data_IF_698194238352
#
_entry.id   IF_698194238352
#
_cell.length_a   1.000
_cell.length_b   1.000
_cell.length_c   1.000
_cell.angle_alpha   90.00
_cell.angle_beta   90.00
_cell.angle_gamma   90.00
#
_symmetry.space_group_name_H-M   'P 1'
#
loop_
_entity.id
_entity.type
_entity.pdbx_description
1 polymer ?
#
# COMPACT_ATOMS: atom_id res chain seq x y z
N UNK A 1 9.03 -31.79 34.19
CA UNK A 1 9.56 -31.78 32.66
C UNK A 1 9.21 -30.40 31.63
N UNK A 2 8.22 -29.59 31.76
CA UNK A 2 8.05 -28.40 31.47
C UNK A 2 8.89 -27.11 31.55
N UNK A 3 9.79 -27.50 32.79
CA UNK A 3 10.80 -26.11 32.93
C UNK A 3 11.60 -26.47 32.05
N UNK A 4 12.22 -27.51 31.95
CA UNK A 4 13.73 -28.27 31.28
C UNK A 4 13.11 -27.35 29.12
N UNK A 5 12.09 -27.43 28.69
CA UNK A 5 11.70 -26.98 27.26
C UNK A 5 11.69 -25.81 27.09
N UNK A 6 11.55 -24.78 28.93
CA UNK A 6 10.84 -23.72 28.46
C UNK A 6 12.79 -22.66 28.53
N UNK A 7 13.53 -23.19 29.34
CA UNK A 7 15.08 -23.24 29.87
C UNK A 7 15.97 -23.53 28.49
N UNK A 8 15.14 -24.22 27.78
CA UNK A 8 15.95 -24.88 26.38
C UNK A 8 15.24 -23.31 25.65
N UNK A 9 14.17 -23.17 25.52
CA UNK A 9 13.90 -22.34 24.74
C UNK A 9 14.78 -20.72 25.09
N UNK A 10 14.58 -20.51 26.05
CA UNK A 10 15.39 -19.52 26.81
C UNK A 10 16.91 -19.68 26.52
N UNK A 11 17.69 -20.60 26.21
CA UNK A 11 19.12 -20.43 25.81
C UNK A 11 19.03 -20.66 24.49
N UNK A 12 17.90 -21.05 23.78
CA UNK A 12 17.68 -20.68 22.50
C UNK A 12 17.43 -19.39 21.79
N UNK A 13 16.85 -18.81 22.36
CA UNK A 13 16.50 -17.32 22.18
C UNK A 13 17.87 -16.56 22.18
N UNK A 14 18.69 -16.91 23.49
CA UNK A 14 20.07 -16.13 23.62
C UNK A 14 21.29 -16.68 22.79
N UNK A 15 20.87 -17.86 22.06
CA UNK A 15 21.96 -18.44 21.12
C UNK A 15 21.82 -17.67 20.40
N UNK A 16 20.71 -17.22 19.44
CA UNK A 16 20.69 -16.16 18.27
C UNK A 16 21.20 -14.82 18.37
N UNK A 17 22.65 -15.23 18.51
CA UNK A 17 23.91 -14.06 18.19
C UNK A 17 24.80 -14.62 17.97
N UNK A 18 24.93 -15.87 17.15
CA UNK A 18 26.61 -16.07 16.64
C UNK A 18 27.33 -15.02 16.75
N UNK A 19 27.91 -14.67 16.96
CA UNK A 19 29.21 -13.53 16.39
C UNK A 19 29.62 -14.13 15.21
N UNK A 20 29.61 -13.61 13.75
CA UNK A 20 29.90 -14.29 12.73
C UNK A 20 31.15 -13.42 12.42
N UNK A 21 32.51 -14.08 12.51
CA UNK A 21 33.52 -12.48 12.54
C UNK A 21 33.41 -12.74 11.12
N UNK A 22 33.05 -11.64 10.68
CA UNK A 22 32.96 -10.83 9.23
C UNK A 22 33.80 -10.62 8.69
N UNK A 23 35.53 -10.85 9.23
CA UNK A 23 36.64 -11.11 8.77
C UNK A 23 36.56 -12.89 7.53
N UNK A 24 36.12 -13.53 7.61
CA UNK A 24 36.43 -15.16 7.76
C UNK A 24 35.16 -15.12 6.26
N UNK A 25 33.94 -14.37 6.54
CA UNK A 25 33.31 -14.85 5.98
C UNK A 25 32.51 -14.03 4.59
N UNK A 26 33.62 -12.41 4.69
CA UNK A 26 33.33 -11.33 3.46
C UNK A 26 34.46 -11.30 2.85
N UNK A 27 34.41 -11.10 1.74
CA UNK A 27 36.14 -10.40 1.51
C UNK A 27 35.97 -9.55 0.77
N UNK A 28 34.74 -9.12 0.03
CA UNK A 28 34.65 -7.98 -0.99
C UNK A 28 33.63 -7.04 0.11
N UNK A 29 33.85 -5.52 -0.58
CA UNK A 29 33.59 -4.37 0.66
C UNK A 29 31.50 -5.10 0.28
N UNK A 30 31.29 -5.09 -1.10
CA UNK A 30 29.60 -4.86 -0.89
C UNK A 30 29.03 -6.23 -0.36
N UNK A 31 30.05 -7.43 -0.37
CA UNK A 31 29.71 -8.68 0.77
C UNK A 31 29.38 -7.82 2.50
N UNK A 32 30.60 -7.30 3.05
CA UNK A 32 30.39 -7.08 4.01
C UNK A 32 29.39 -6.53 4.72
N UNK A 33 28.94 -5.63 3.70
CA UNK A 33 27.84 -3.82 3.74
C UNK A 33 26.71 -5.21 4.03
N UNK A 34 26.62 -6.25 3.68
CA UNK A 34 25.15 -6.49 4.00
C UNK A 34 24.54 -7.12 5.67
N UNK A 35 25.48 -7.77 6.43
CA UNK A 35 25.37 -7.47 7.26
C UNK A 35 24.83 -6.28 8.23
N UNK A 36 24.44 -6.03 9.54
CA UNK A 36 24.29 -5.02 9.96
C UNK A 36 25.29 -4.72 11.29
N UNK A 37 25.90 -6.19 11.42
CA UNK A 37 27.01 -6.41 12.82
C UNK A 37 28.33 -6.24 12.36
N UNK A 38 28.19 -5.60 10.83
CA UNK A 38 29.58 -5.74 10.25
C UNK A 38 30.18 -4.26 9.30
N UNK A 39 31.36 -3.85 9.14
CA UNK A 39 31.66 -2.55 8.47
C UNK A 39 33.23 -3.15 7.78
N UNK A 40 32.99 -2.52 6.37
CA UNK A 40 34.56 -2.47 5.72
C UNK A 40 35.53 -1.06 6.24
N UNK A 41 36.35 -1.37 7.01
CA UNK A 41 37.65 -0.27 6.88
C UNK A 41 38.45 -0.27 5.70
N UNK A 42 38.98 1.09 5.53
CA UNK A 42 39.92 1.23 4.55
C UNK A 42 41.19 1.50 4.62
N UNK A 43 41.40 1.52 6.13
CA UNK A 43 42.92 1.75 6.23
C UNK A 43 43.26 0.68 8.01
N UNK A 44 42.91 -0.76 7.51
CA UNK A 44 43.77 -1.61 6.59
C UNK A 44 42.64 -1.97 6.32
N UNK A 45 42.33 -2.18 5.05
CA UNK A 45 41.13 -2.90 4.05
C UNK A 45 40.64 -4.34 4.30
N UNK A 46 39.76 -4.32 4.61
CA UNK A 46 39.02 -5.44 5.39
C UNK A 46 37.82 -5.32 6.02
N UNK A 47 36.92 -6.64 5.97
CA UNK A 47 35.41 -6.14 6.70
C UNK A 47 35.93 -6.87 8.27
N UNK A 48 35.49 -5.83 8.88
CA UNK A 48 35.36 -5.79 10.58
C UNK A 48 33.89 -5.94 10.85
N UNK A 49 34.41 -6.72 12.31
CA UNK A 49 32.92 -6.25 13.20
C UNK A 49 32.49 -5.24 13.70
N UNK A 50 31.62 -4.89 14.50
CA UNK A 50 31.56 -3.37 14.76
C UNK A 50 32.16 -3.29 16.16
N UNK A 51 32.51 -4.60 16.59
CA UNK A 51 33.04 -3.96 18.36
C UNK A 51 34.45 -4.00 17.59
N UNK A 52 35.18 -3.78 16.82
CA UNK A 52 36.30 -3.52 16.31
C UNK A 52 36.96 -1.90 16.02
N UNK A 53 37.95 -1.21 16.40
CA UNK A 53 38.37 0.02 15.88
C UNK A 53 39.07 0.33 15.06
N UNK A 54 38.90 0.78 13.73
CA UNK A 54 39.14 1.40 12.57
C UNK A 54 38.71 2.76 12.66
N UNK A 55 40.27 3.31 12.00
CA UNK A 55 40.46 4.88 11.30
C UNK A 55 39.58 5.44 10.56
N UNK A 56 39.76 4.55 9.46
CA UNK A 56 38.45 5.34 8.28
C UNK A 56 37.52 4.12 8.01
N UNK A 57 36.63 3.84 8.56
CA UNK A 57 35.25 3.18 8.47
C UNK A 57 34.66 3.42 6.98
N UNK A 58 34.19 2.95 6.42
CA UNK A 58 33.48 3.25 5.18
C UNK A 58 32.25 3.09 5.58
N UNK A 59 31.22 4.61 5.92
CA UNK A 59 30.31 4.38 6.86
C UNK A 59 29.24 4.76 5.38
N UNK A 60 28.62 3.95 5.20
CA UNK A 60 27.06 4.30 4.31
C UNK A 60 26.05 4.33 5.50
N UNK A 61 25.02 5.51 5.52
CA UNK A 61 24.49 5.86 6.16
C UNK A 61 22.80 5.59 5.93
N UNK A 62 21.48 4.91 6.16
CA UNK A 62 20.23 5.21 5.63
C UNK A 62 20.14 6.48 5.72
N UNK A 63 19.69 7.02 4.34
CA UNK A 63 19.50 8.15 4.21
C UNK A 63 17.55 8.32 3.34
N UNK A 64 16.75 9.02 3.60
CA UNK A 64 15.12 9.04 3.98
C UNK A 64 14.58 10.31 3.91
N UNK A 65 14.84 10.90 2.61
CA UNK A 65 14.26 12.19 1.79
C UNK A 65 13.40 12.30 1.70
N UNK A 66 12.16 12.95 2.05
CA UNK A 66 10.83 13.07 1.90
C UNK A 66 10.65 14.74 0.50
N UNK A 67 10.45 14.07 -0.66
CA UNK A 67 10.79 14.96 -1.91
C UNK A 67 9.16 16.01 -2.30
N UNK A 68 8.69 15.77 -1.66
CA UNK A 68 7.21 16.58 -1.44
C UNK A 68 7.81 18.39 -1.71
N UNK A 69 7.35 19.08 -2.82
CA UNK A 69 7.24 20.17 -2.27
C UNK A 69 6.24 21.16 -1.61
N UNK A 70 5.61 20.17 -1.62
CA UNK A 70 3.86 21.22 -0.99
C UNK A 70 3.86 20.74 1.08
N UNK A 71 3.98 21.69 1.40
CA UNK A 71 3.78 21.79 2.96
C UNK A 71 2.29 20.76 3.10
N UNK A 72 2.13 19.96 4.06
CA UNK A 72 0.98 19.44 4.10
C UNK A 72 0.12 19.56 5.10
N UNK A 73 0.04 20.98 4.99
CA UNK A 73 -1.18 21.95 5.96
C UNK A 73 -1.56 22.58 4.57
N UNK A 74 -0.86 22.91 3.00
CA UNK A 74 -1.43 23.75 2.18
C UNK A 74 -1.76 22.76 1.04
N UNK A 75 -2.25 21.41 1.41
CA UNK A 75 -2.49 20.46 0.17
C UNK A 75 -3.84 20.03 0.82
N UNK A 76 -4.69 20.72 0.86
CA UNK A 76 -6.43 20.77 0.88
C UNK A 76 -6.91 19.67 -0.22
N UNK A 77 -6.19 19.11 -0.54
CA UNK A 77 -6.35 18.11 -1.64
C UNK A 77 -5.53 16.58 -1.17
N UNK A 78 -4.61 16.43 -1.11
CA UNK A 78 -3.27 15.48 -0.91
C UNK A 78 -4.37 14.35 0.44
N UNK A 79 -4.85 13.32 -0.41
CA UNK A 79 -4.64 12.11 0.57
C UNK A 79 -4.00 11.60 1.51
N UNK A 80 -3.01 11.18 0.85
CA UNK A 80 -1.92 10.73 1.20
C UNK A 80 -0.76 11.61 1.43
N UNK A 81 0.24 11.35 1.94
CA UNK A 81 1.29 12.45 2.48
C UNK A 81 2.58 11.24 3.16
N UNK A 82 3.69 10.96 2.52
CA UNK A 82 4.69 12.03 1.68
C UNK A 82 4.05 10.98 0.38
N UNK A 83 3.56 11.58 -1.17
CA UNK A 83 3.86 11.21 -2.30
C UNK A 83 5.34 10.65 -3.05
N UNK A 84 6.07 11.68 -2.38
CA UNK A 84 7.58 11.23 -2.78
C UNK A 84 8.47 11.01 -2.02
N UNK A 85 8.93 9.78 -2.15
CA UNK A 85 10.19 9.36 -0.97
C UNK A 85 11.54 8.87 -1.78
N UNK A 86 12.30 9.53 -1.55
CA UNK A 86 14.14 9.19 -2.23
C UNK A 86 14.72 8.17 -0.74
N UNK A 87 15.13 7.26 -1.67
CA UNK A 87 15.56 6.37 -0.05
C UNK A 87 16.77 5.75 -0.30
N UNK A 88 17.99 5.64 0.02
CA UNK A 88 19.26 5.45 0.13
C UNK A 88 19.21 4.24 1.07
N UNK A 89 19.31 3.07 1.15
CA UNK A 89 19.52 1.60 2.21
C UNK A 89 20.16 0.94 1.87
N UNK A 90 21.12 0.36 2.94
CA UNK A 90 22.05 -0.51 3.21
C UNK A 90 21.36 -1.65 3.06
N UNK A 91 21.73 -3.07 2.44
CA UNK A 91 21.21 -4.14 2.05
C UNK A 91 21.50 -4.61 3.55
N UNK A 92 20.33 -5.37 3.81
CA UNK A 92 20.01 -6.03 4.93
C UNK A 92 19.60 -5.01 6.24
N UNK A 93 19.17 -3.68 5.61
CA UNK A 93 18.82 -2.91 7.26
C UNK A 93 17.69 -2.35 6.70
N UNK A 94 16.80 -2.27 7.58
CA UNK A 94 15.21 -2.09 7.41
C UNK A 94 14.97 -0.61 7.86
N UNK A 95 14.17 0.11 7.13
CA UNK A 95 13.93 1.50 7.54
C UNK A 95 12.16 2.34 7.56
N UNK A 96 11.59 2.87 8.54
CA UNK A 96 10.45 2.69 8.48
C UNK A 96 10.07 4.38 7.92
N UNK A 97 9.01 4.21 6.85
CA UNK A 97 8.20 5.51 6.98
C UNK A 97 7.04 5.29 7.00
N UNK A 98 6.61 6.47 7.90
CA UNK A 98 5.05 6.83 8.25
C UNK A 98 4.58 7.79 7.05
N UNK A 99 3.59 6.94 6.52
CA UNK A 99 2.05 7.29 5.75
C UNK A 99 1.18 8.08 6.80
N UNK A 100 0.60 9.14 6.51
CA UNK A 100 -0.17 10.19 6.76
C UNK A 100 -1.78 9.84 5.69
N UNK A 101 -2.78 9.10 5.74
CA UNK A 101 -3.93 9.11 5.30
C UNK A 101 -4.58 9.96 5.42
N UNK A 102 -5.16 10.81 4.85
CA UNK A 102 -6.44 12.19 5.64
C UNK A 102 -7.61 11.48 4.49
N UNK A 103 -9.12 11.94 5.23
CA UNK A 103 -10.37 11.65 4.49
C UNK A 103 -10.49 13.10 3.95
N UNK A 104 -10.73 13.12 2.83
CA UNK A 104 -11.34 14.21 2.70
C UNK A 104 -12.44 14.49 2.85
N UNK A 105 -13.18 15.67 2.77
CA UNK A 105 -15.15 15.97 3.23
C UNK A 105 -15.76 15.90 2.64
N UNK A 106 -15.19 16.30 0.36
CA UNK A 106 -15.81 16.34 -0.20
C UNK A 106 -15.04 15.44 -1.61
N UNK A 107 -15.20 14.51 -1.54
CA UNK A 107 -14.95 13.67 -3.01
C UNK A 107 -15.94 13.64 -3.82
N UNK A 108 -15.35 13.66 -5.13
CA UNK A 108 -15.66 13.51 -6.36
C UNK A 108 -16.77 12.20 -6.41
N UNK A 109 -18.02 12.36 -6.65
CA UNK A 109 -18.72 11.24 -6.72
C UNK A 109 -19.53 11.22 -8.38
N UNK A 110 -19.41 9.80 -8.99
CA UNK A 110 -20.08 9.51 -10.27
C UNK A 110 -21.28 8.66 -10.06
N UNK A 111 -22.31 8.68 -10.05
CA UNK A 111 -23.61 7.70 -10.17
C UNK A 111 -23.70 7.65 -11.49
N UNK A 112 -23.80 6.05 -11.08
CA UNK A 112 -24.28 5.77 -12.75
C UNK A 112 -25.38 4.45 -12.31
N UNK A 113 -27.26 5.44 -12.90
CA UNK A 113 -28.38 4.37 -13.15
C UNK A 113 -28.35 3.13 -14.04
N UNK A 114 -28.14 2.43 -13.58
CA UNK A 114 -28.55 1.16 -15.21
C UNK A 114 -30.07 0.45 -14.65
N UNK A 115 -30.92 1.03 -14.95
CA UNK A 115 -32.50 0.65 -15.02
C UNK A 115 -33.15 -0.36 -15.82
N UNK A 116 -33.85 -1.50 -15.25
CA UNK A 116 -34.11 -2.33 -15.76
C UNK A 116 -35.35 -1.47 -16.61
N UNK A 117 -35.72 -1.96 -17.62
CA UNK A 117 -37.03 -1.25 -18.62
C UNK A 117 -37.91 -2.44 -18.80
N UNK A 118 -37.85 -3.29 -18.30
CA UNK A 118 -38.62 -4.86 -18.24
C UNK A 118 -40.27 -4.84 -17.75
N UNK A 119 -41.05 -4.98 -18.14
CA UNK A 119 -42.10 -4.88 -17.61
C UNK A 119 -42.82 -5.05 -16.11
N UNK A 120 -42.30 -5.52 -15.57
CA UNK A 120 -42.25 -6.12 -13.78
C UNK A 120 -41.75 -4.69 -12.84
N UNK A 121 -40.52 -4.23 -14.39
CA UNK A 121 -39.73 -2.94 -13.37
C UNK A 121 -40.15 -1.52 -13.84
N UNK A 122 -41.32 -1.47 -14.44
CA UNK A 122 -41.72 -0.08 -14.94
C UNK A 122 -42.72 0.76 -13.53
N UNK A 123 -43.15 0.36 -12.44
CA UNK A 123 -43.45 0.98 -11.46
C UNK A 123 -41.97 1.53 -10.68
N UNK A 124 -41.08 0.55 -10.46
CA UNK A 124 -39.73 1.50 -9.81
C UNK A 124 -39.29 2.27 -10.70
N UNK A 125 -38.83 2.00 -12.08
CA UNK A 125 -38.72 3.03 -13.23
C UNK A 125 -39.06 3.92 -13.14
N UNK A 126 -40.89 4.37 -13.23
CA UNK A 126 -41.48 5.91 -13.04
C UNK A 126 -41.28 6.14 -11.35
N UNK A 127 -40.99 5.54 -10.35
CA UNK A 127 -40.48 6.18 -9.03
C UNK A 127 -39.06 7.09 -9.43
N UNK A 128 -38.32 6.36 -9.93
CA UNK A 128 -36.72 6.48 -10.25
C UNK A 128 -36.91 8.19 -10.71
N UNK A 129 -37.36 7.97 -12.22
CA UNK A 129 -37.67 9.06 -12.71
C UNK A 129 -38.63 10.27 -12.08
N UNK A 130 -38.84 10.06 -11.18
CA UNK A 130 -39.84 10.83 -10.24
C UNK A 130 -38.84 11.72 -9.38
N UNK A 131 -38.29 10.36 -8.32
CA UNK A 131 -36.99 10.98 -7.87
C UNK A 131 -35.64 11.18 -7.45
N UNK A 132 -35.56 11.18 -8.93
CA UNK A 132 -34.15 11.55 -9.37
C UNK A 132 -33.89 13.42 -9.52
N UNK A 133 -34.65 13.75 -8.97
CA UNK A 133 -33.91 15.37 -8.24
C UNK A 133 -34.04 15.21 -7.18
N UNK A 134 -34.51 14.84 -6.27
CA UNK A 134 -34.58 14.40 -5.04
C UNK A 134 -33.07 13.51 -4.43
N UNK A 135 -32.84 12.24 -5.03
CA UNK A 135 -31.64 12.05 -4.35
C UNK A 135 -30.51 13.02 -5.12
N UNK A 136 -30.58 13.67 -6.60
CA UNK A 136 -29.52 14.71 -7.26
C UNK A 136 -29.13 15.69 -5.60
N UNK A 137 -30.16 16.01 -5.31
CA UNK A 137 -30.49 17.19 -4.52
C UNK A 137 -29.52 16.59 -2.88
N UNK A 138 -30.10 15.55 -2.38
CA UNK A 138 -29.34 14.66 -1.55
C UNK A 138 -27.97 15.08 -1.46
N UNK A 139 -27.69 14.15 -2.95
CA UNK A 139 -26.23 14.06 -2.69
C UNK A 139 -25.22 15.11 -3.03
N UNK A 140 -26.34 16.20 -3.70
CA UNK A 140 -25.40 17.08 -3.27
C UNK A 140 -24.90 18.60 -2.20
N UNK A 141 -25.72 17.57 -1.44
CA UNK A 141 -24.90 18.64 0.15
C UNK A 141 -24.06 17.43 1.05
N UNK A 142 -23.78 16.61 0.16
CA UNK A 142 -22.37 15.87 0.60
C UNK A 142 -21.13 16.18 -0.07
N UNK A 143 -21.33 16.28 -1.15
CA UNK A 143 -20.30 16.32 -2.26
C UNK A 143 -20.42 17.45 -3.56
N UNK A 144 -19.96 18.40 -3.59
CA UNK A 144 -20.16 19.76 -4.86
C UNK A 144 -19.68 18.86 -6.25
N UNK A 145 -18.99 17.63 -6.63
CA UNK A 145 -18.83 17.44 -7.40
C UNK A 145 -19.31 15.96 -7.85
N UNK A 146 -20.61 15.99 -8.50
CA UNK A 146 -21.35 14.98 -8.89
C UNK A 146 -21.67 14.69 -10.26
N UNK A 147 -21.37 14.03 -10.96
CA UNK A 147 -21.71 13.49 -11.86
C UNK A 147 -22.63 12.19 -12.21
N UNK A 148 -23.85 12.26 -13.01
CA UNK A 148 -24.98 11.51 -12.86
C UNK A 148 -24.89 11.08 -14.39
N UNK A 149 -24.95 9.17 -14.41
CA UNK A 149 -24.79 8.74 -15.90
C UNK A 149 -26.66 8.10 -15.82
N UNK A 150 -26.75 7.79 -16.48
CA UNK A 150 -28.36 6.91 -17.05
C UNK A 150 -27.70 6.22 -18.18
N UNK A 151 -28.23 4.21 -17.85
CA UNK A 151 -28.22 3.22 -18.66
C UNK A 151 -29.22 2.84 -18.06
N UNK A 152 -29.67 1.83 -19.63
CA UNK A 152 -30.98 0.82 -19.21
C UNK A 152 -30.56 -0.58 -19.94
N UNK A 153 -31.39 -1.50 -19.14
CA UNK A 153 -31.16 -3.11 -20.23
C UNK A 153 -32.39 -3.30 -20.02
N UNK A 154 -31.97 -4.38 -21.02
CA UNK A 154 -33.84 -5.26 -21.68
C UNK A 154 -32.81 -6.76 -21.83
N UNK A 155 -33.43 -7.59 -21.52
CA UNK A 155 -33.19 -9.14 -21.90
C UNK A 155 -32.74 -9.26 -23.55
N UNK A 156 -31.50 -9.82 -23.75
CA UNK A 156 -31.28 -10.01 -25.27
C UNK A 156 -32.12 -10.26 -26.39
N UNK A 157 -32.36 -10.02 -26.94
CA UNK A 157 -33.46 -10.18 -28.33
C UNK A 157 -32.91 -11.39 -29.01
N UNK A 158 -32.90 -12.49 -28.04
CA UNK A 158 -32.77 -13.61 -28.99
C UNK A 158 -34.02 -14.58 -28.86
N UNK A 159 -34.38 -14.97 -30.12
CA UNK A 159 -35.92 -15.70 -29.81
C UNK A 159 -35.82 -16.69 -28.71
N UNK A 160 -36.11 -16.16 -27.84
CA UNK A 160 -37.28 -16.78 -26.64
C UNK A 160 -36.25 -18.59 -25.75
N UNK A 161 -35.91 -18.30 -24.56
CA UNK A 161 -36.42 -19.41 -23.62
C UNK A 161 -37.12 -20.60 -23.83
N UNK A 162 -38.50 -19.55 -24.38
CA UNK A 162 -39.71 -20.46 -24.60
C UNK A 162 -39.91 -21.27 -25.80
N UNK A 163 -39.22 -20.60 -26.92
CA UNK A 163 -40.26 -20.68 -28.12
C UNK A 163 -38.85 -21.75 -29.32
N UNK A 164 -37.78 -22.62 -28.59
CA UNK A 164 -37.05 -23.29 -29.12
C UNK A 164 -37.62 -24.67 -29.45
N UNK A 165 -38.52 -24.82 -29.13
CA UNK A 165 -39.88 -26.38 -29.83
C UNK A 165 -40.43 -26.42 -30.62
N UNK A 166 -41.02 -25.01 -30.98
CA UNK A 166 -42.09 -25.10 -31.89
C UNK A 166 -42.04 -24.28 -33.17
N UNK A 167 -41.33 -24.35 -34.23
CA UNK A 167 -41.24 -23.58 -35.51
C UNK A 167 -40.24 -24.10 -35.97
N UNK A 168 -40.26 -25.25 -36.95
CA UNK A 168 -39.97 -25.52 -38.17
C UNK A 168 -40.90 -26.88 -38.49
#
# INVERSE_FOLDING_TARGET
MKFYRLILLILFYHTKRIHAICSNVYKTCGNCSIDPDCFWCLDPPGCMDIAQNCFNKYETVNQVDILDENDPKVANQQQIYPKKVSMNLIPGQEEIIDFVVTQFKEYPVDLYFLVDLSWSMRGARDNIAIQGENIVRGIRKITKDLKVGFGSFIEKKCTSVYFCHLSI
#
